data_IF_759689254074
#
_entry.id   IF_759689254074
#
_cell.length_a   1.000
_cell.length_b   1.000
_cell.length_c   1.000
_cell.angle_alpha   90.00
_cell.angle_beta   90.00
_cell.angle_gamma   90.00
#
_symmetry.space_group_name_H-M   'P 1'
#
loop_
_entity.id
_entity.type
_entity.pdbx_description
1 polymer ?
#
# COMPACT_ATOMS: atom_id res chain seq x y z
N UNK A 1 -68.96 -7.69 -35.14
CA UNK A 1 -67.72 -7.19 -35.16
C UNK A 1 -66.90 -7.28 -34.25
N UNK A 2 -65.56 -8.05 -34.62
CA UNK A 2 -64.83 -8.44 -33.01
C UNK A 2 -63.43 -7.67 -33.50
N UNK A 3 -63.49 -6.91 -32.19
CA UNK A 3 -62.09 -6.14 -32.33
C UNK A 3 -61.26 -7.41 -31.55
N UNK A 4 -60.16 -7.16 -32.46
CA UNK A 4 -58.47 -7.55 -31.68
C UNK A 4 -58.01 -7.12 -30.85
N UNK A 5 -58.17 -7.24 -29.44
CA UNK A 5 -57.66 -6.89 -28.48
C UNK A 5 -56.43 -7.63 -28.36
N UNK A 6 -55.00 -7.39 -28.61
CA UNK A 6 -53.46 -7.87 -28.33
C UNK A 6 -53.45 -7.72 -26.84
N UNK A 7 -53.44 -8.69 -25.81
CA UNK A 7 -52.24 -8.95 -24.94
C UNK A 7 -50.99 -8.13 -24.91
N UNK A 8 -50.63 -6.65 -24.97
CA UNK A 8 -49.47 -6.00 -24.89
C UNK A 8 -49.26 -6.69 -23.45
N UNK A 9 -47.73 -7.15 -23.36
CA UNK A 9 -47.43 -8.18 -22.88
C UNK A 9 -46.13 -7.50 -22.19
N UNK A 10 -46.17 -6.27 -21.15
CA UNK A 10 -45.41 -5.31 -20.57
C UNK A 10 -44.10 -5.52 -20.77
N UNK A 11 -43.65 -5.67 -21.72
CA UNK A 11 -42.08 -5.77 -21.66
C UNK A 11 -41.18 -5.26 -20.74
N UNK A 12 -40.29 -5.83 -19.51
CA UNK A 12 -39.26 -5.09 -19.07
C UNK A 12 -38.43 -3.82 -19.68
N UNK A 13 -38.64 -2.45 -19.91
CA UNK A 13 -38.01 -1.53 -20.45
C UNK A 13 -36.63 -1.96 -19.39
N UNK A 14 -35.89 -2.79 -20.49
CA UNK A 14 -33.97 -2.57 -20.30
C UNK A 14 -33.50 -1.02 -20.28
N UNK A 15 -33.40 -0.53 -18.91
CA UNK A 15 -32.98 0.88 -19.25
C UNK A 15 -31.29 0.63 -19.43
N UNK A 16 -31.17 1.11 -20.27
CA UNK A 16 -29.56 1.47 -20.28
C UNK A 16 -28.98 1.36 -18.64
N UNK A 17 -28.46 0.26 -18.48
CA UNK A 17 -27.73 0.32 -17.45
C UNK A 17 -26.10 1.42 -17.61
N UNK A 18 -25.60 2.62 -17.30
CA UNK A 18 -24.89 3.39 -17.61
C UNK A 18 -23.31 2.65 -17.50
N UNK A 19 -22.43 2.67 -18.56
CA UNK A 19 -21.32 1.61 -18.74
C UNK A 19 -20.38 1.28 -17.61
N UNK A 20 -19.89 0.17 -16.90
CA UNK A 20 -19.31 0.28 -15.48
C UNK A 20 -18.31 1.07 -15.57
N UNK A 21 -18.74 1.99 -15.12
CA UNK A 21 -16.93 2.91 -14.38
C UNK A 21 -15.19 1.65 -14.18
N UNK A 22 -14.64 1.63 -15.45
CA UNK A 22 -13.46 0.81 -15.18
C UNK A 22 -13.01 1.35 -13.73
N UNK A 23 -12.49 0.27 -13.14
CA UNK A 23 -11.78 0.52 -11.77
C UNK A 23 -10.63 1.19 -12.24
N UNK A 24 -10.03 2.46 -11.89
CA UNK A 24 -8.76 3.17 -12.53
C UNK A 24 -7.62 2.46 -12.08
N UNK A 25 -6.86 1.82 -12.86
CA UNK A 25 -5.81 1.33 -13.11
C UNK A 25 -4.47 2.01 -12.67
N UNK A 26 -4.76 3.28 -11.86
CA UNK A 26 -3.30 4.35 -11.77
C UNK A 26 -2.88 4.02 -9.92
N UNK A 27 -2.92 2.81 -9.33
CA UNK A 27 -2.47 2.51 -8.05
C UNK A 27 -1.26 1.77 -7.94
N UNK A 28 -0.83 0.97 -9.21
CA UNK A 28 -0.21 0.02 -8.90
C UNK A 28 1.48 0.68 -8.77
N UNK A 29 1.80 1.98 -9.19
CA UNK A 29 3.47 2.30 -9.03
C UNK A 29 3.11 2.73 -7.37
N UNK A 30 2.62 3.35 -6.94
CA UNK A 30 1.90 3.28 -5.46
C UNK A 30 2.76 1.88 -4.69
N UNK A 31 1.78 0.55 -4.79
CA UNK A 31 1.81 -0.53 -4.84
C UNK A 31 3.34 -1.46 -4.87
N UNK A 32 4.02 -0.93 -5.72
CA UNK A 32 5.26 -1.44 -6.07
C UNK A 32 6.45 -1.00 -5.51
N UNK A 33 6.09 0.36 -4.80
CA UNK A 33 7.21 1.02 -3.76
C UNK A 33 7.43 0.30 -2.48
N UNK A 34 5.36 0.61 -2.37
CA UNK A 34 5.56 -0.01 -0.98
C UNK A 34 5.97 -1.39 -0.71
N UNK A 35 5.83 -2.33 -1.48
CA UNK A 35 6.03 -3.75 -1.49
C UNK A 35 7.50 -3.55 -1.64
N UNK A 36 8.83 -3.05 -2.25
CA UNK A 36 9.96 -2.61 -2.11
C UNK A 36 10.68 -2.59 -0.34
N UNK A 37 9.98 -0.97 0.02
CA UNK A 37 10.40 -1.18 1.40
C UNK A 37 9.40 -1.64 2.56
N UNK A 38 8.69 -2.42 2.26
CA UNK A 38 8.11 -3.44 3.46
C UNK A 38 9.31 -4.58 3.65
N UNK A 39 9.49 -5.11 2.21
CA UNK A 39 10.25 -6.35 1.94
C UNK A 39 11.90 -6.04 2.77
N UNK A 40 12.21 -4.48 2.72
CA UNK A 40 13.76 -4.30 3.12
C UNK A 40 13.40 -3.78 4.56
N UNK A 41 12.25 -3.75 5.24
CA UNK A 41 12.13 -3.49 6.41
C UNK A 41 11.87 -4.76 6.63
N UNK A 42 11.44 -5.40 6.49
CA UNK A 42 11.03 -7.12 7.04
C UNK A 42 12.33 -8.40 7.52
N UNK A 43 13.28 -7.81 6.07
CA UNK A 43 14.65 -8.01 5.91
C UNK A 43 15.45 -7.39 7.47
N UNK A 44 15.39 -5.63 7.31
CA UNK A 44 16.05 -4.94 8.23
C UNK A 44 15.87 -5.33 9.66
N UNK A 45 14.70 -5.63 10.29
CA UNK A 45 14.26 -6.54 11.20
C UNK A 45 14.46 -7.62 11.55
N UNK A 46 14.02 -8.50 10.78
CA UNK A 46 15.35 -10.02 10.70
C UNK A 46 16.70 -9.48 10.98
N UNK A 47 17.00 -8.56 10.27
CA UNK A 47 18.90 -8.57 10.48
C UNK A 47 18.98 -7.82 12.13
N UNK A 48 18.25 -7.50 12.34
CA UNK A 48 18.15 -7.18 14.29
C UNK A 48 18.03 -8.04 15.33
N UNK A 49 18.23 -9.30 14.93
CA UNK A 49 17.97 -10.59 15.37
C UNK A 49 18.99 -11.36 15.92
N UNK A 50 20.74 -10.37 16.10
CA UNK A 50 21.62 -10.86 15.84
C UNK A 50 21.51 -11.77 17.78
N UNK A 51 21.75 -12.93 17.34
CA UNK A 51 21.64 -13.42 18.92
C UNK A 51 22.96 -12.97 19.92
N UNK A 52 22.46 -13.05 21.23
CA UNK A 52 23.22 -12.29 22.71
C UNK A 52 24.23 -13.10 22.58
N UNK A 53 24.94 -13.75 21.66
CA UNK A 53 25.83 -14.80 21.92
C UNK A 53 27.06 -14.29 22.27
N UNK A 54 27.54 -13.26 21.58
CA UNK A 54 28.47 -12.42 21.17
C UNK A 54 28.83 -11.05 22.15
N UNK A 55 28.14 -11.00 23.27
CA UNK A 55 27.67 -10.24 24.33
C UNK A 55 29.17 -9.89 25.09
N UNK A 56 30.42 -10.60 24.46
CA UNK A 56 32.01 -10.67 25.07
C UNK A 56 32.25 -10.72 26.62
N UNK A 57 32.53 -9.44 27.33
CA UNK A 57 32.28 -9.42 28.86
C UNK A 57 31.68 -8.01 29.15
N UNK A 58 30.37 -7.90 28.46
CA UNK A 58 29.94 -7.03 28.99
C UNK A 58 28.45 -7.65 30.01
N UNK A 59 27.46 -6.86 30.63
CA UNK A 59 26.82 -7.63 31.54
C UNK A 59 25.61 -8.46 30.88
N UNK A 60 25.07 -9.00 30.72
CA UNK A 60 23.61 -9.66 29.87
C UNK A 60 22.72 -8.48 29.63
N UNK A 61 22.40 -7.84 30.76
CA UNK A 61 21.58 -6.82 30.50
C UNK A 61 21.51 -5.60 29.85
N UNK A 62 22.74 -5.44 29.91
CA UNK A 62 23.44 -3.84 29.10
C UNK A 62 23.46 -4.48 27.70
N UNK A 63 23.96 -5.27 27.43
CA UNK A 63 23.55 -6.41 25.71
C UNK A 63 22.29 -6.61 25.41
N UNK A 64 21.41 -7.10 25.94
CA UNK A 64 20.01 -6.99 25.81
C UNK A 64 19.68 -5.83 25.17
N UNK A 65 19.62 -4.76 26.36
CA UNK A 65 18.94 -3.25 26.22
C UNK A 65 19.69 -2.65 25.04
N UNK A 66 21.27 -2.71 24.65
CA UNK A 66 21.63 -2.14 23.71
C UNK A 66 21.17 -3.15 22.28
N UNK A 67 20.77 -4.38 22.08
CA UNK A 67 20.35 -4.91 20.77
C UNK A 67 18.89 -4.48 20.55
N UNK A 68 17.95 -4.40 21.89
CA UNK A 68 16.60 -4.12 21.68
C UNK A 68 16.83 -2.14 21.20
N UNK A 69 17.70 -1.40 21.58
CA UNK A 69 18.16 -0.24 21.68
C UNK A 69 17.99 0.42 20.08
N UNK A 70 19.57 -0.69 19.55
CA UNK A 70 19.60 -0.30 18.22
C UNK A 70 18.85 -1.02 17.30
N UNK A 71 17.52 -2.04 17.42
CA UNK A 71 16.68 -2.33 16.42
C UNK A 71 15.87 -1.44 16.81
N UNK A 72 15.32 -0.85 17.87
CA UNK A 72 14.43 0.17 17.93
C UNK A 72 14.42 2.00 16.96
N UNK A 73 16.28 1.60 17.02
CA UNK A 73 16.70 2.82 16.37
C UNK A 73 16.41 2.88 14.89
N UNK A 74 16.69 1.02 14.40
CA UNK A 74 17.27 0.91 12.94
C UNK A 74 16.20 1.22 12.84
N UNK A 75 14.94 0.49 13.02
CA UNK A 75 13.59 0.32 12.66
C UNK A 75 12.68 2.02 12.56
N UNK A 76 13.11 2.94 13.19
CA UNK A 76 12.64 4.60 13.61
C UNK A 76 13.20 5.10 12.25
N UNK A 77 14.54 4.93 11.61
CA UNK A 77 15.15 5.58 10.93
C UNK A 77 14.62 4.83 9.84
N UNK A 78 14.74 3.97 9.34
CA UNK A 78 13.58 3.05 7.97
C UNK A 78 12.51 3.73 8.22
N UNK A 79 12.02 3.96 9.19
CA UNK A 79 9.73 4.79 8.70
C UNK A 79 10.20 5.68 8.73
N UNK A 80 11.18 6.72 9.10
CA UNK A 80 10.99 7.97 8.68
C UNK A 80 11.54 8.39 7.35
N UNK A 81 13.23 8.00 6.77
CA UNK A 81 13.65 7.55 5.62
C UNK A 81 12.15 7.03 4.29
N UNK A 82 11.15 6.25 4.83
CA UNK A 82 10.22 5.60 4.31
C UNK A 82 8.88 6.75 3.67
N UNK A 83 8.97 7.49 4.62
CA UNK A 83 7.94 8.27 4.44
C UNK A 83 8.19 9.12 4.14
N UNK A 84 9.62 9.55 3.72
CA UNK A 84 10.09 10.91 2.84
C UNK A 84 9.91 10.36 1.84
N UNK A 85 10.16 9.22 1.41
CA UNK A 85 10.04 9.06 0.12
C UNK A 85 8.84 8.55 -0.47
N UNK A 86 7.31 8.36 0.62
CA UNK A 86 6.35 8.34 -0.20
C UNK A 86 5.77 9.73 -0.08
N UNK A 87 6.19 10.69 0.50
CA UNK A 87 5.60 12.14 0.51
C UNK A 87 6.20 12.70 -1.27
N UNK A 88 7.37 12.27 -1.35
CA UNK A 88 8.12 12.38 -2.74
C UNK A 88 7.13 12.28 -3.87
N UNK A 89 6.83 10.70 -4.15
CA UNK A 89 6.06 10.07 -4.37
C UNK A 89 4.76 10.55 -5.04
N UNK A 90 4.11 10.82 -3.29
CA UNK A 90 2.77 11.34 -3.33
C UNK A 90 2.85 12.44 -4.12
N UNK A 91 3.57 13.83 -3.80
CA UNK A 91 3.67 14.62 -4.70
C UNK A 91 4.13 14.86 -6.05
N UNK A 92 4.72 14.27 -6.67
CA UNK A 92 5.47 13.66 -8.19
C UNK A 92 3.86 13.09 -8.39
N UNK A 93 3.53 12.34 -8.16
CA UNK A 93 2.23 11.59 -8.89
C UNK A 93 0.96 12.55 -8.78
N UNK A 94 0.98 13.17 -7.62
CA UNK A 94 -0.46 14.53 -7.68
C UNK A 94 -0.33 15.04 -8.81
N UNK A 95 0.68 15.62 -9.16
CA UNK A 95 1.33 17.07 -10.15
C UNK A 95 1.15 16.25 -11.58
N UNK A 96 1.80 14.59 -11.48
CA UNK A 96 1.35 13.78 -12.89
C UNK A 96 0.26 13.49 -12.92
N UNK A 97 -0.64 13.46 -12.13
CA UNK A 97 -2.33 13.32 -11.79
C UNK A 97 -3.33 14.41 -12.82
N UNK A 98 -2.54 15.51 -12.21
CA UNK A 98 -3.40 16.92 -12.37
C UNK A 98 -2.65 17.15 -13.45
N UNK A 99 -1.74 17.58 -14.01
CA UNK A 99 -1.30 17.81 -15.53
C UNK A 99 -1.67 16.41 -16.71
N UNK A 100 -2.63 15.46 -16.36
CA UNK A 100 -2.95 14.43 -17.17
C UNK A 100 -4.71 14.33 -17.19
N UNK A 101 -5.04 15.56 -16.49
CA UNK A 101 -6.43 16.12 -15.99
C UNK A 101 -7.02 16.28 -18.02
N UNK A 102 -7.26 16.29 -18.73
CA UNK A 102 -7.80 16.83 -19.84
C UNK A 102 -9.17 17.80 -19.11
#
# INVERSE_FOLDING_TARGET
MIVMGIPQANAPQRQPQPPPRSPRKKHRVFLGVQLLFLIWLIAGIASGSGTPEDCGTLDKQACNDAENAGTAIGVGLIIVLWAVVDVILGITYAVHRLARRP
#
